data_IF_049288096014
#
_entry.id   IF_049288096014
#
_cell.length_a   1.000
_cell.length_b   1.000
_cell.length_c   1.000
_cell.angle_alpha   90.00
_cell.angle_beta   90.00
_cell.angle_gamma   90.00
#
_symmetry.space_group_name_H-M   'P 1'
#
loop_
_entity.id
_entity.type
_entity.pdbx_description
1 polymer ?
#
# COMPACT_ATOMS: atom_id res chain seq x y z
N UNK A 1 -14.57 -4.29 -18.22
CA UNK A 1 -12.92 -4.49 -18.89
C UNK A 1 -12.42 -3.48 -18.53
N UNK A 2 -12.13 -2.57 -19.39
CA UNK A 2 -11.27 -1.26 -19.43
C UNK A 2 -11.33 -0.29 -18.37
N UNK A 3 -13.25 0.08 -17.92
CA UNK A 3 -13.32 0.58 -16.92
C UNK A 3 -12.71 0.30 -15.50
N UNK A 4 -13.65 -1.53 -14.98
CA UNK A 4 -12.89 -1.70 -13.89
C UNK A 4 -11.68 -1.61 -13.57
N UNK A 5 -10.24 -2.03 -14.76
CA UNK A 5 -9.16 -2.05 -14.30
C UNK A 5 -9.19 -0.52 -14.45
N UNK A 6 -9.30 0.51 -14.65
CA UNK A 6 -9.17 1.58 -14.06
C UNK A 6 -9.40 2.45 -12.46
N UNK A 7 -10.88 1.74 -12.26
CA UNK A 7 -10.80 2.00 -11.15
C UNK A 7 -9.92 0.80 -10.19
N UNK A 8 -10.06 -0.60 -10.44
CA UNK A 8 -9.00 -0.86 -9.36
C UNK A 8 -8.04 -0.44 -9.42
N UNK A 9 -7.03 -0.15 -10.43
CA UNK A 9 -5.49 0.91 -10.78
C UNK A 9 -5.54 1.77 -9.88
N UNK A 10 -6.63 2.68 -10.13
CA UNK A 10 -6.69 3.91 -8.84
C UNK A 10 -6.81 3.31 -7.68
N UNK A 11 -7.16 2.79 -7.17
CA UNK A 11 -7.50 2.72 -5.31
C UNK A 11 -6.45 2.04 -5.22
N UNK A 12 -5.58 1.74 -6.17
CA UNK A 12 -4.52 0.16 -5.34
C UNK A 12 -3.14 1.51 -5.69
N UNK A 13 -3.07 2.72 -6.42
CA UNK A 13 -2.94 3.54 -6.48
C UNK A 13 -2.74 5.13 -5.38
N UNK A 14 -3.87 4.56 -5.13
CA UNK A 14 -4.38 5.67 -3.33
C UNK A 14 -3.92 4.99 -2.24
N UNK A 15 -3.90 4.03 -2.12
CA UNK A 15 -3.58 3.12 -0.98
C UNK A 15 -1.75 2.87 -1.08
N UNK A 16 -1.19 2.66 -2.09
CA UNK A 16 0.08 2.90 -2.46
C UNK A 16 0.79 4.32 -1.72
N UNK A 17 0.11 5.11 -2.02
CA UNK A 17 0.13 7.28 -1.73
C UNK A 17 -0.03 7.14 -0.17
N UNK A 18 -0.99 6.67 0.35
CA UNK A 18 -1.26 6.06 1.31
C UNK A 18 -0.73 6.43 2.57
N UNK A 19 0.11 4.76 2.04
CA UNK A 19 1.12 4.08 2.57
C UNK A 19 2.61 4.83 2.72
N UNK A 20 3.07 5.63 1.40
CA UNK A 20 3.82 6.29 1.44
C UNK A 20 4.13 7.51 2.18
N UNK A 21 2.73 8.53 2.63
CA UNK A 21 2.88 9.49 3.13
C UNK A 21 2.89 9.29 4.55
N UNK A 22 2.34 8.16 4.96
CA UNK A 22 2.46 7.28 6.84
C UNK A 22 4.00 7.48 6.81
N UNK A 23 4.58 6.52 5.79
CA UNK A 23 6.38 6.64 6.19
C UNK A 23 6.91 7.76 6.13
N UNK A 24 6.65 9.06 5.31
CA UNK A 24 7.11 10.20 4.74
C UNK A 24 6.50 10.73 6.26
N UNK A 25 5.64 11.07 6.77
CA UNK A 25 4.82 11.50 8.58
C UNK A 25 6.04 11.00 9.37
N UNK A 26 6.39 9.58 9.71
CA UNK A 26 6.99 8.84 10.45
C UNK A 26 8.37 9.63 10.28
N UNK A 27 8.76 9.44 9.07
CA UNK A 27 10.30 10.24 9.38
C UNK A 27 10.40 11.24 9.69
N UNK A 28 9.50 12.28 9.24
CA UNK A 28 9.92 13.93 9.30
C UNK A 28 9.72 14.08 10.81
N UNK A 29 8.75 13.15 11.86
CA UNK A 29 8.25 12.97 13.33
C UNK A 29 9.89 12.89 14.19
N UNK A 30 10.70 11.72 13.61
CA UNK A 30 11.86 11.75 13.98
C UNK A 30 12.57 12.29 13.96
N UNK A 31 12.70 12.70 12.55
CA UNK A 31 14.29 13.39 12.14
C UNK A 31 14.15 15.28 12.77
N UNK A 32 14.93 15.28 13.72
CA UNK A 32 14.88 17.18 14.14
C UNK A 32 14.70 17.87 13.02
N UNK A 33 14.03 18.79 12.51
CA UNK A 33 14.27 19.46 11.61
C UNK A 33 13.31 19.33 10.04
N UNK A 34 13.11 18.30 10.17
CA UNK A 34 11.95 17.61 8.91
C UNK A 34 10.37 17.76 9.04
N UNK A 35 10.30 18.62 9.94
CA UNK A 35 8.84 18.68 10.46
C UNK A 35 7.98 19.20 9.14
N UNK A 36 8.52 19.86 8.37
CA UNK A 36 7.77 20.07 7.73
C UNK A 36 7.45 18.73 6.50
N UNK A 37 8.18 18.29 6.10
CA UNK A 37 7.62 16.80 5.46
C UNK A 37 6.96 15.91 6.45
N UNK A 38 6.69 16.14 7.75
CA UNK A 38 5.50 15.56 8.88
C UNK A 38 4.55 16.25 8.25
N UNK A 39 4.62 17.41 8.24
CA UNK A 39 2.93 18.16 7.93
C UNK A 39 1.94 17.41 6.78
N UNK A 40 3.47 18.07 6.06
CA UNK A 40 2.68 17.94 3.76
C UNK A 40 2.47 16.46 4.09
N UNK A 41 2.93 15.18 4.39
CA UNK A 41 2.37 14.14 4.50
C UNK A 41 1.27 13.65 5.11
N UNK A 42 1.08 14.31 6.12
CA UNK A 42 0.77 14.31 7.35
C UNK A 42 -1.30 14.67 6.66
N UNK A 43 -0.92 15.90 5.93
CA UNK A 43 -1.95 16.08 4.89
C UNK A 43 -2.47 15.31 3.93
N UNK A 44 -1.57 14.77 3.06
CA UNK A 44 -1.53 13.57 2.16
C UNK A 44 -2.50 12.54 2.78
N UNK A 45 -1.97 12.27 3.65
CA UNK A 45 -2.73 10.86 4.96
C UNK A 45 -4.19 11.17 4.46
N UNK A 46 -4.78 12.28 5.27
CA UNK A 46 -5.93 12.74 5.11
C UNK A 46 -6.73 13.04 4.20
N UNK A 47 -6.56 13.23 2.90
CA UNK A 47 -6.95 13.58 1.72
C UNK A 47 -7.20 11.70 1.12
N UNK A 48 -6.21 11.28 1.20
CA UNK A 48 -5.86 9.91 0.41
C UNK A 48 -7.15 8.95 1.09
N UNK A 49 -6.87 8.78 2.61
CA UNK A 49 -7.89 8.60 3.33
C UNK A 49 -9.88 8.79 3.12
N UNK A 50 -9.55 10.08 2.54
CA UNK A 50 -10.91 10.28 2.41
C UNK A 50 -11.33 9.99 1.17
N UNK A 51 -10.68 9.64 0.03
CA UNK A 51 -10.45 9.05 -0.94
C UNK A 51 -10.88 7.65 -0.95
N UNK A 52 -10.22 6.83 -0.01
CA UNK A 52 -10.62 5.28 -0.05
C UNK A 52 -11.58 5.53 0.54
N UNK A 53 -12.06 6.16 1.52
CA UNK A 53 -13.35 5.40 2.08
C UNK A 53 -14.11 6.27 1.19
N UNK A 54 -14.61 7.06 0.53
CA UNK A 54 -15.80 7.47 -0.77
C UNK A 54 -15.48 6.46 -1.81
N UNK A 55 -14.12 5.74 -2.17
CA UNK A 55 -14.00 4.70 -2.95
C UNK A 55 -14.89 3.62 -2.63
N UNK A 56 -14.29 2.73 -1.33
CA UNK A 56 -15.20 2.26 -0.40
C UNK A 56 -16.89 2.01 -0.49
N UNK A 57 -17.27 3.04 0.16
CA UNK A 57 -18.44 3.94 -0.15
C UNK A 57 -19.09 3.32 -1.82
N UNK A 58 -18.75 4.19 -2.49
CA UNK A 58 -19.47 4.03 -3.71
C UNK A 58 -19.08 3.30 -4.85
N UNK A 59 -17.77 2.18 -4.44
CA UNK A 59 -17.00 1.39 -5.44
C UNK A 59 -18.26 0.18 -5.48
N UNK A 60 -18.41 -0.72 -6.74
CA UNK A 60 -19.46 -1.69 -6.77
C UNK A 60 -18.73 -2.62 -5.93
N UNK A 61 -19.56 -3.62 -5.50
CA UNK A 61 -19.06 -5.12 -4.26
C UNK A 61 -18.41 -6.13 -5.49
N UNK A 62 -18.24 -5.91 -6.88
CA UNK A 62 -17.21 -6.47 -7.66
C UNK A 62 -16.02 -6.29 -7.32
N UNK A 63 -15.49 -4.84 -7.07
CA UNK A 63 -13.97 -4.53 -7.18
C UNK A 63 -13.68 -4.47 -5.78
N UNK A 64 -14.84 -4.41 -4.86
CA UNK A 64 -14.69 -4.67 -3.10
C UNK A 64 -13.75 -5.61 -2.58
N UNK A 65 -13.90 -7.01 -3.56
CA UNK A 65 -13.53 -7.97 -3.17
C UNK A 65 -12.11 -7.78 -3.40
N UNK A 66 -11.61 -7.55 -4.16
CA UNK A 66 -10.31 -7.58 -4.97
C UNK A 66 -9.26 -6.57 -3.97
N UNK A 67 -9.90 -5.39 -3.98
CA UNK A 67 -9.45 -4.56 -2.90
C UNK A 67 -9.66 -4.96 -1.57
N UNK A 68 -8.88 -5.92 -1.13
CA UNK A 68 -9.65 -6.80 -0.20
C UNK A 68 -9.10 -6.36 1.17
N UNK A 69 -10.19 -6.41 1.97
CA UNK A 69 -10.04 -6.08 3.61
C UNK A 69 -8.60 -5.83 3.99
N UNK A 70 -8.06 -7.13 3.68
CA UNK A 70 -5.94 -7.13 3.77
C UNK A 70 -5.77 -5.52 3.68
N UNK A 71 -5.87 -4.66 3.01
CA UNK A 71 -5.10 -3.53 2.85
C UNK A 71 -5.72 -2.66 3.29
N UNK A 72 -6.70 -2.41 3.69
CA UNK A 72 -7.44 -1.62 5.13
C UNK A 72 -6.89 -2.47 6.32
N UNK A 73 -6.55 -3.49 6.27
CA UNK A 73 -5.82 -4.50 7.45
C UNK A 73 -4.53 -3.89 7.72
N UNK A 74 -4.03 -3.47 6.46
CA UNK A 74 -2.71 -3.28 6.33
C UNK A 74 -2.22 -1.66 7.42
N UNK A 75 -3.33 -0.55 6.37
CA UNK A 75 -3.52 1.04 7.13
C UNK A 75 -3.72 0.76 8.63
N UNK A 76 -4.52 0.12 8.73
CA UNK A 76 -4.79 -0.26 10.15
C UNK A 76 -3.31 -0.27 10.98
N UNK A 77 -2.82 -1.69 10.97
CA UNK A 77 -1.57 -2.34 11.28
C UNK A 77 -0.28 -0.69 10.91
N UNK A 78 -0.06 -0.11 10.20
CA UNK A 78 0.47 0.89 10.30
C UNK A 78 0.19 1.75 10.76
N UNK A 79 -1.16 2.58 11.43
CA UNK A 79 -1.46 3.51 11.85
C UNK A 79 -0.94 2.72 13.51
N UNK A 80 -1.23 1.29 13.72
CA UNK A 80 -0.82 0.80 15.19
C UNK A 80 0.40 0.90 15.47
N UNK A 81 1.56 0.74 14.36
CA UNK A 81 2.85 0.94 14.33
C UNK A 81 3.13 2.31 14.46
N UNK A 82 2.77 3.20 13.44
CA UNK A 82 3.12 5.00 14.13
C UNK A 82 2.63 5.41 15.32
N UNK A 83 1.71 4.72 16.06
CA UNK A 83 1.27 5.05 17.71
C UNK A 83 2.08 4.39 17.97
N UNK A 84 1.98 3.49 18.49
CA UNK A 84 3.42 2.55 18.80
C UNK A 84 4.61 3.25 18.80
N UNK A 85 5.40 3.18 17.70
CA UNK A 85 6.35 4.20 17.70
C UNK A 85 6.24 6.06 18.24
N UNK A 86 5.85 6.41 18.23
CA UNK A 86 5.25 7.49 18.58
C UNK A 86 5.46 7.86 20.39
N UNK A 87 4.95 6.67 20.79
CA UNK A 87 4.41 6.40 22.68
C UNK A 87 5.61 6.22 22.60
N UNK A 88 6.49 5.39 22.11
CA UNK A 88 7.71 4.49 22.55
C UNK A 88 9.19 5.57 22.23
N UNK A 89 9.20 6.24 21.64
CA UNK A 89 10.24 7.13 21.36
C UNK A 89 9.98 7.92 22.79
N UNK A 90 9.73 8.19 23.76
CA UNK A 90 9.43 8.63 24.74
C UNK A 90 9.88 7.99 25.93
N UNK A 91 10.81 6.64 25.47
CA UNK A 91 11.45 5.92 26.74
C UNK A 91 12.20 4.87 25.70
N UNK A 92 13.23 4.70 25.45
CA UNK A 92 14.07 3.54 25.53
C UNK A 92 14.63 2.73 24.04
N UNK A 93 16.08 2.49 24.49
CA UNK A 93 16.99 2.52 23.37
C UNK A 93 16.59 1.12 22.85
N UNK A 94 16.38 -0.48 23.57
CA UNK A 94 16.39 -1.83 23.79
C UNK A 94 15.15 -2.15 22.97
N UNK A 95 14.09 -1.56 22.84
CA UNK A 95 12.76 -1.59 22.30
C UNK A 95 12.69 -1.64 20.76
N UNK A 96 13.70 -0.92 20.01
CA UNK A 96 13.71 -0.27 18.50
C UNK A 96 13.53 -1.64 17.99
N UNK A 97 14.42 -2.85 18.34
CA UNK A 97 14.82 -4.13 17.62
C UNK A 97 13.40 -4.93 17.39
N UNK A 98 12.19 -4.81 18.41
CA UNK A 98 11.07 -5.88 18.05
C UNK A 98 10.25 -5.20 17.08
N UNK A 99 10.75 -3.97 17.37
CA UNK A 99 9.52 -2.75 15.93
C UNK A 99 9.94 -3.25 14.64
N UNK A 100 11.23 -3.06 14.46
CA UNK A 100 12.51 -3.16 13.24
C UNK A 100 11.81 -4.71 12.54
N UNK A 101 11.91 -5.38 13.90
CA UNK A 101 11.71 -6.82 12.98
C UNK A 101 9.23 -7.01 13.02
N UNK A 102 8.87 -6.19 13.26
CA UNK A 102 7.59 -6.55 13.05
C UNK A 102 7.25 -5.72 11.63
N UNK A 103 8.46 -4.37 11.32
CA UNK A 103 8.13 -3.70 9.99
C UNK A 103 8.73 -4.50 9.10
N UNK A 104 9.58 -5.19 9.12
CA UNK A 104 10.17 -6.24 8.09
C UNK A 104 8.94 -7.18 8.05
N UNK A 105 8.07 -7.37 9.13
CA UNK A 105 7.44 -8.85 8.53
C UNK A 105 6.24 -8.33 7.65
N UNK A 106 5.97 -7.16 8.21
CA UNK A 106 4.69 -6.53 7.35
C UNK A 106 5.27 -5.84 5.85
N UNK A 107 6.12 -5.54 5.52
CA UNK A 107 6.68 -5.39 4.56
C UNK A 107 6.67 -6.73 3.39
N UNK A 108 7.35 -7.50 4.11
CA UNK A 108 7.19 -9.30 3.40
C UNK A 108 5.79 -9.33 2.32
N UNK A 109 4.74 -9.24 3.57
CA UNK A 109 3.30 -8.95 3.45
C UNK A 109 2.67 -8.22 2.67
N UNK A 110 3.27 -6.85 2.26
CA UNK A 110 3.18 -5.75 1.46
C UNK A 110 3.34 -6.19 0.02
N UNK A 111 4.76 -6.72 0.03
CA UNK A 111 5.13 -7.30 -1.32
C UNK A 111 4.79 -8.54 -1.86
N UNK A 112 3.69 -9.33 -1.24
CA UNK A 112 3.16 -10.34 -1.85
C UNK A 112 1.75 -9.53 -2.91
N UNK A 113 1.41 -8.82 -2.95
CA UNK A 113 0.68 -7.56 -3.76
C UNK A 113 1.29 -7.84 -4.99
N UNK A 114 2.23 -7.22 -5.65
CA UNK A 114 3.14 -6.96 -6.45
C UNK A 114 3.52 -8.01 -7.20
N UNK A 115 3.66 -9.34 -6.30
CA UNK A 115 4.11 -10.61 -7.04
C UNK A 115 2.59 -11.36 -7.16
N UNK A 116 1.92 -10.97 -6.68
CA UNK A 116 0.30 -11.92 -7.18
C UNK A 116 0.32 -10.84 -8.75
N UNK A 117 0.45 -9.56 -8.93
CA UNK A 117 0.32 -8.80 -10.17
C UNK A 117 0.98 -9.88 -11.18
N UNK A 118 2.50 -9.37 -10.51
CA UNK A 118 3.62 -10.41 -11.86
C UNK A 118 3.17 -11.40 -11.81
N UNK A 119 2.86 -12.13 -10.98
CA UNK A 119 2.10 -13.59 -11.42
C UNK A 119 1.31 -13.75 -12.73
N UNK A 120 0.31 -12.98 -12.16
CA UNK A 120 -0.76 -12.60 -12.97
C UNK A 120 -0.80 -12.54 -13.96
N UNK A 121 0.08 -11.19 -14.39
CA UNK A 121 0.88 -10.78 -16.21
C UNK A 121 1.77 -12.02 -16.78
N UNK A 122 2.64 -12.49 -15.68
CA UNK A 122 3.40 -13.14 -16.17
C UNK A 122 2.66 -14.48 -17.27
N UNK A 123 1.82 -15.22 -16.46
CA UNK A 123 0.54 -16.33 -16.87
C UNK A 123 0.35 -16.22 -17.95
N UNK A 124 -0.59 -13.94 -17.92
CA UNK A 124 -1.39 -14.07 -19.33
C UNK A 124 -0.17 -13.65 -20.65
N UNK A 125 1.25 -13.56 -20.34
CA UNK A 125 2.45 -13.51 -21.33
C UNK A 125 2.46 -14.54 -21.93
N UNK A 126 2.74 -15.98 -20.93
CA UNK A 126 2.88 -17.51 -21.20
C UNK A 126 1.35 -17.76 -21.99
N UNK A 127 0.39 -17.69 -21.76
CA UNK A 127 -0.58 -17.90 -22.46
C UNK A 127 -0.96 -17.27 -24.07
N UNK A 128 0.00 -16.07 -24.25
CA UNK A 128 -0.23 -14.68 -25.55
C UNK A 128 1.20 -15.72 -26.35
N UNK A 129 2.30 -16.01 -25.51
CA UNK A 129 3.32 -16.47 -26.51
C UNK A 129 3.34 -17.27 -27.64
N UNK A 130 2.49 -18.26 -27.54
CA UNK A 130 1.84 -19.64 -28.83
C UNK A 130 1.12 -19.16 -29.23
N UNK A 131 -0.13 -18.22 -29.39
CA UNK A 131 -0.84 -17.71 -30.04
C UNK A 131 0.12 -16.93 -31.14
N UNK A 132 0.95 -15.69 -30.43
CA UNK A 132 1.68 -15.19 -31.03
C UNK A 132 2.51 -15.75 -32.38
N UNK A 133 3.48 -16.98 -31.47
CA UNK A 133 4.30 -17.63 -32.15
C UNK A 133 3.22 -18.11 -33.59
N UNK A 134 2.40 -18.85 -33.32
CA UNK A 134 1.41 -19.28 -34.40
C UNK A 134 1.17 -18.39 -35.14
N UNK A 135 0.80 -16.97 -35.19
CA UNK A 135 0.29 -15.87 -35.99
C UNK A 135 1.49 -15.71 -36.95
N UNK A 136 2.81 -15.59 -36.46
CA UNK A 136 4.00 -14.62 -37.07
C UNK A 136 4.38 -16.20 -38.09
N UNK A 137 4.36 -17.00 -37.31
CA UNK A 137 4.56 -18.85 -38.38
C UNK A 137 3.75 -18.73 -39.56
N UNK A 138 2.46 -18.04 -39.72
CA UNK A 138 1.36 -17.98 -40.85
C UNK A 138 2.03 -16.70 -42.14
#
# INVERSE_FOLDING_TARGET
>A
MRYEYGEDFSSLVYICTLLNCYRWTYYGIIKAGEYLMATINGFGIVMETIYIILFLIYATKRIRGRISILDFILDVVILAVVVVTTQLALQGETRNGVVGVMGAGLNIVRYSSPLFVVKTVMTSVYAILPIFAKSVMR
#
